data_IF_483676798284
#
_entry.id   IF_483676798284
#
_cell.length_a   1.000
_cell.length_b   1.000
_cell.length_c   1.000
_cell.angle_alpha   90.00
_cell.angle_beta   90.00
_cell.angle_gamma   90.00
#
_symmetry.space_group_name_H-M   'P 1'
#
loop_
_entity.id
_entity.type
_entity.pdbx_description
1 polymer ?
#
# COMPACT_ATOMS: atom_id res chain seq x y z
N UNK A 1 -22.62 -29.29 -37.80
CA UNK A 1 -23.26 -29.99 -36.92
C UNK A 1 -23.08 -29.16 -35.67
N UNK A 2 -23.94 -28.39 -35.65
CA UNK A 2 -24.28 -27.36 -33.95
C UNK A 2 -24.36 -28.26 -32.81
N UNK A 3 -23.31 -28.10 -32.15
CA UNK A 3 -23.21 -28.56 -30.57
C UNK A 3 -23.49 -27.32 -30.01
N UNK A 4 -24.67 -27.32 -28.79
CA UNK A 4 -25.60 -26.40 -28.57
C UNK A 4 -25.01 -25.48 -27.40
N UNK A 5 -24.96 -24.49 -27.32
CA UNK A 5 -24.77 -23.34 -26.35
C UNK A 5 -25.79 -23.57 -25.07
N UNK A 6 -25.14 -24.46 -24.12
CA UNK A 6 -26.08 -24.07 -23.28
C UNK A 6 -25.53 -22.87 -22.15
N UNK A 7 -26.31 -21.59 -22.91
CA UNK A 7 -26.40 -20.57 -21.61
C UNK A 7 -27.91 -20.92 -20.60
N UNK A 8 -27.34 -21.72 -19.95
CA UNK A 8 -27.95 -21.58 -18.35
C UNK A 8 -28.12 -20.43 -17.75
N UNK A 9 -28.92 -19.95 -17.43
CA UNK A 9 -29.77 -18.74 -17.10
C UNK A 9 -28.76 -17.83 -15.90
N UNK A 10 -28.03 -17.14 -16.62
CA UNK A 10 -27.10 -16.09 -15.68
C UNK A 10 -28.25 -15.64 -14.88
N UNK A 11 -28.78 -16.09 -13.48
CA UNK A 11 -29.49 -15.13 -12.54
C UNK A 11 -28.31 -14.20 -12.30
N UNK A 12 -28.76 -12.74 -11.61
CA UNK A 12 -27.72 -11.75 -11.56
C UNK A 12 -27.42 -11.90 -10.21
N UNK A 13 -26.05 -12.43 -9.82
CA UNK A 13 -25.23 -13.50 -8.89
C UNK A 13 -23.84 -12.06 -8.93
N UNK A 14 -24.36 -10.91 -7.81
CA UNK A 14 -23.37 -10.07 -7.97
C UNK A 14 -21.94 -10.77 -7.46
N UNK A 15 -21.29 -10.71 -8.71
CA UNK A 15 -19.35 -10.65 -8.68
C UNK A 15 -18.94 -9.21 -8.09
N UNK A 16 -17.97 -9.68 -6.80
CA UNK A 16 -16.97 -8.68 -6.64
C UNK A 16 -15.25 -9.08 -6.77
N UNK A 17 -14.88 -7.94 -7.18
CA UNK A 17 -13.05 -8.66 -7.53
C UNK A 17 -12.58 -8.05 -5.73
N UNK A 18 -11.51 -8.20 -5.64
CA UNK A 18 -10.85 -7.72 -4.88
C UNK A 18 -9.12 -8.44 -4.54
N UNK A 19 -8.49 -7.32 -4.38
CA UNK A 19 -7.12 -7.81 -3.96
C UNK A 19 -6.46 -8.62 -2.58
N UNK A 20 -5.65 -9.02 -2.23
CA UNK A 20 -5.14 -9.56 -1.17
C UNK A 20 -4.69 -7.90 -0.49
N UNK A 21 -4.90 -8.13 0.99
CA UNK A 21 -4.82 -7.27 1.96
C UNK A 21 -3.19 -6.67 1.67
N UNK A 22 -2.36 -7.84 1.27
CA UNK A 22 -0.88 -7.32 0.96
C UNK A 22 -0.09 -7.93 0.04
N UNK A 23 -0.01 -7.77 -1.18
CA UNK A 23 0.20 -7.89 -2.39
C UNK A 23 1.49 -6.91 -2.86
N UNK A 24 2.25 -8.18 -3.62
CA UNK A 24 3.49 -7.70 -4.07
C UNK A 24 3.79 -6.54 -5.10
N UNK A 25 2.85 -6.43 -5.61
CA UNK A 25 2.97 -5.59 -6.95
C UNK A 25 1.49 -5.35 -7.43
N UNK A 26 0.80 -4.28 -7.42
CA UNK A 26 -0.32 -3.78 -8.28
C UNK A 26 0.17 -2.29 -9.33
N UNK A 27 -0.95 -2.40 -10.20
CA UNK A 27 -1.37 -1.13 -10.76
C UNK A 27 -2.00 -0.76 -10.66
N UNK A 28 -2.00 0.85 -10.68
CA UNK A 28 -3.24 1.47 -9.79
C UNK A 28 -3.23 2.92 -10.87
N UNK A 29 -4.48 3.47 -10.18
CA UNK A 29 -4.62 4.78 -10.91
C UNK A 29 -4.82 5.18 -11.93
N UNK A 30 -5.03 6.35 -12.80
CA UNK A 30 -5.03 6.26 -14.41
C UNK A 30 -6.50 5.37 -15.22
N UNK A 31 -7.71 5.72 -14.23
CA UNK A 31 -9.20 5.22 -14.62
C UNK A 31 -8.86 3.72 -14.89
N UNK A 32 -7.64 2.85 -14.47
CA UNK A 32 -7.99 1.13 -14.03
C UNK A 32 -9.49 1.34 -12.84
N UNK A 33 -9.76 -0.07 -13.07
CA UNK A 33 -10.84 -0.73 -12.08
C UNK A 33 -9.83 -1.01 -10.67
N UNK A 34 -10.26 0.42 -9.66
CA UNK A 34 -9.89 -0.20 -8.32
C UNK A 34 -10.51 -1.23 -7.22
N UNK A 35 -9.87 -2.23 -7.66
CA UNK A 35 -9.94 -3.38 -6.64
C UNK A 35 -9.95 -3.22 -5.56
N UNK A 36 -11.22 -2.79 -4.27
CA UNK A 36 -10.96 -3.13 -3.07
C UNK A 36 -10.09 -3.81 -2.74
N UNK A 37 -9.20 -3.89 -1.54
CA UNK A 37 -8.07 -4.37 -0.82
C UNK A 37 -9.30 -5.50 0.99
N UNK A 38 -8.67 -6.23 0.57
CA UNK A 38 -9.43 -6.90 2.02
C UNK A 38 -8.83 -6.11 2.74
N UNK A 39 -9.55 -5.71 3.91
CA UNK A 39 -9.90 -5.33 5.17
C UNK A 39 -8.61 -5.95 5.79
N UNK A 40 -7.77 -5.09 6.53
CA UNK A 40 -6.24 -5.62 7.20
C UNK A 40 -7.26 -6.67 8.65
N UNK A 41 -7.82 -5.48 9.55
CA UNK A 41 -8.31 -6.55 10.16
C UNK A 41 -9.61 -7.29 10.24
N UNK A 42 -9.67 -8.38 11.07
CA UNK A 42 -10.26 -10.05 10.43
C UNK A 42 -11.46 -9.77 10.59
N UNK A 43 -12.62 -8.86 11.46
CA UNK A 43 -14.08 -8.65 11.65
C UNK A 43 -14.30 -8.13 10.38
N UNK A 44 -13.69 -6.76 9.91
CA UNK A 44 -13.92 -6.20 9.15
C UNK A 44 -13.48 -7.02 7.41
N UNK A 45 -12.75 -7.68 7.49
CA UNK A 45 -12.61 -8.93 6.27
C UNK A 45 -13.27 -10.09 6.51
N UNK A 46 -14.11 -10.87 7.77
CA UNK A 46 -15.22 -11.45 7.19
C UNK A 46 -16.68 -10.71 7.12
N UNK A 47 -16.70 -9.93 7.84
CA UNK A 47 -17.79 -9.23 7.19
C UNK A 47 -17.60 -8.40 5.06
N UNK A 48 -16.81 -8.25 5.02
CA UNK A 48 -16.62 -8.11 3.70
C UNK A 48 -16.75 -9.36 2.50
N UNK A 49 -16.63 -10.57 3.17
CA UNK A 49 -16.74 -12.18 2.60
C UNK A 49 -18.14 -12.37 2.88
N UNK A 50 -18.69 -11.69 3.89
CA UNK A 50 -19.83 -11.94 4.50
C UNK A 50 -21.66 -12.69 3.20
N UNK A 51 -21.69 -13.91 2.83
CA UNK A 51 -22.87 -13.63 1.86
C UNK A 51 -22.26 -14.27 0.33
N UNK A 52 -20.91 -14.67 0.44
CA UNK A 52 -20.02 -14.80 -0.71
C UNK A 52 -20.49 -16.79 -0.48
N UNK A 53 -20.63 -17.42 -1.77
CA UNK A 53 -20.98 -18.61 -1.92
C UNK A 53 -20.25 -19.33 -3.13
N UNK A 54 -19.38 -18.77 -4.04
CA UNK A 54 -18.14 -18.78 -4.52
C UNK A 54 -16.82 -17.92 -4.57
N UNK A 55 -15.82 -18.29 -3.92
CA UNK A 55 -14.62 -17.56 -4.08
C UNK A 55 -13.58 -18.54 -4.85
N UNK A 56 -13.43 -16.87 -5.89
CA UNK A 56 -12.67 -17.69 -6.80
C UNK A 56 -11.03 -17.36 -6.30
N UNK A 57 -10.03 -18.03 -6.73
CA UNK A 57 -8.71 -17.34 -6.05
C UNK A 57 -7.88 -17.57 -7.68
N UNK A 58 -7.23 -16.78 -7.76
CA UNK A 58 -6.30 -16.19 -8.91
C UNK A 58 -4.97 -15.71 -8.34
N UNK A 59 -4.00 -16.63 -8.71
CA UNK A 59 -2.39 -16.19 -8.25
C UNK A 59 -2.38 -15.81 -6.66
N UNK A 60 -3.39 -16.28 -5.78
CA UNK A 60 -3.94 -15.87 -4.55
C UNK A 60 -3.98 -17.24 -3.56
N UNK A 61 -3.50 -17.00 -2.20
CA UNK A 61 -3.85 -18.18 -1.48
C UNK A 61 -5.37 -17.59 -0.33
N UNK A 62 -6.16 -18.66 0.17
CA UNK A 62 -6.99 -18.36 0.59
C UNK A 62 -6.83 -17.47 1.66
N UNK A 63 -7.62 -16.35 1.92
CA UNK A 63 -7.75 -15.30 2.82
C UNK A 63 -7.46 -15.45 4.27
N UNK A 64 -5.99 -15.40 5.28
CA UNK A 64 -6.79 -15.32 6.44
C UNK A 64 -5.77 -14.47 7.36
N UNK A 65 -6.35 -14.38 8.47
CA UNK A 65 -5.98 -13.32 9.54
C UNK A 65 -4.36 -12.82 9.86
N UNK A 66 -4.13 -11.64 9.96
CA UNK A 66 -2.57 -11.24 10.08
C UNK A 66 -2.02 -11.65 11.58
N UNK A 67 -3.19 -11.11 12.52
CA UNK A 67 -3.31 -11.75 13.82
C UNK A 67 -4.88 -12.71 14.29
N UNK A 68 -3.64 -13.40 14.90
CA UNK A 68 -4.85 -13.95 15.93
C UNK A 68 -5.44 -13.75 16.63
N UNK A 69 -6.87 -13.71 16.92
CA UNK A 69 -6.83 -12.85 18.76
C UNK A 69 -8.26 -13.52 18.57
N UNK A 70 -8.78 -13.40 20.30
CA UNK A 70 -9.61 -14.71 20.89
C UNK A 70 -10.86 -14.32 20.30
N UNK A 71 -11.40 -15.61 19.99
CA UNK A 71 -12.65 -16.14 19.37
C UNK A 71 -12.58 -14.87 17.82
N UNK A 72 -12.14 -14.23 17.37
CA UNK A 72 -12.03 -14.37 15.55
C UNK A 72 -11.62 -15.43 15.02
N UNK A 73 -12.08 -15.22 13.75
CA UNK A 73 -12.15 -16.37 13.08
C UNK A 73 -10.63 -15.99 12.23
N UNK A 74 -9.66 -17.18 12.30
CA UNK A 74 -8.45 -17.12 11.44
C UNK A 74 -8.48 -17.06 10.04
N UNK A 75 -9.58 -17.25 9.45
CA UNK A 75 -9.70 -17.68 7.72
C UNK A 75 -11.01 -16.99 7.60
N UNK A 76 -10.93 -16.25 6.69
CA UNK A 76 -12.25 -15.50 6.22
C UNK A 76 -13.08 -15.97 5.61
N UNK A 77 -12.67 -17.09 4.58
CA UNK A 77 -13.36 -17.82 3.96
C UNK A 77 -14.83 -18.08 3.98
N UNK A 78 -16.12 -17.61 3.86
CA UNK A 78 -17.00 -18.44 4.60
C UNK A 78 -17.26 -20.28 4.60
N UNK A 79 -17.51 -20.91 5.58
CA UNK A 79 -17.74 -22.05 5.52
C UNK A 79 -18.71 -22.88 4.24
N UNK A 80 -19.89 -22.22 4.29
CA UNK A 80 -20.47 -22.66 3.11
C UNK A 80 -20.32 -21.97 1.25
N UNK A 81 -18.96 -21.36 1.39
CA UNK A 81 -18.39 -20.59 0.33
C UNK A 81 -17.97 -22.00 -0.43
N UNK A 82 -18.34 -22.15 -1.80
CA UNK A 82 -17.27 -23.04 -2.64
C UNK A 82 -15.90 -22.67 -2.99
N UNK A 83 -14.66 -23.00 -3.10
CA UNK A 83 -13.61 -22.41 -3.51
C UNK A 83 -13.17 -23.04 -4.83
N UNK A 84 -12.98 -22.23 -5.75
CA UNK A 84 -12.33 -22.54 -6.67
C UNK A 84 -11.03 -21.80 -6.82
N UNK A 85 -9.99 -22.54 -7.12
CA UNK A 85 -7.92 -22.16 -7.03
C UNK A 85 -8.12 -22.59 -8.83
N UNK A 86 -8.15 -21.33 -9.48
CA UNK A 86 -7.66 -21.26 -10.68
C UNK A 86 -6.15 -21.15 -10.85
N UNK A 87 -4.80 -20.94 -9.74
CA UNK A 87 -4.00 -21.47 -9.58
C UNK A 87 -2.78 -20.89 -8.53
N UNK A 88 -1.57 -20.98 -8.44
CA UNK A 88 -0.85 -20.68 -7.36
C UNK A 88 0.25 -19.11 -7.92
N UNK A 89 1.21 -18.71 -7.03
CA UNK A 89 2.38 -17.86 -7.53
C UNK A 89 2.26 -17.65 -8.63
N UNK A 90 2.63 -19.02 -8.74
CA UNK A 90 3.61 -19.90 -10.45
C UNK A 90 2.58 -19.73 -11.80
N UNK A 91 1.50 -19.63 -11.87
CA UNK A 91 0.42 -19.65 -12.54
C UNK A 91 0.64 -17.99 -13.26
N UNK A 92 0.21 -17.59 -14.24
CA UNK A 92 -0.41 -16.74 -15.02
C UNK A 92 -1.37 -16.84 -14.90
N UNK A 93 -1.62 -15.88 -13.97
CA UNK A 93 -3.24 -15.68 -13.30
C UNK A 93 -4.14 -14.46 -14.57
N UNK A 94 -3.36 -14.13 -14.93
CA UNK A 94 -3.59 -12.87 -16.04
C UNK A 94 -4.63 -13.91 -17.51
N UNK A 95 -3.61 -14.78 -17.72
CA UNK A 95 -4.25 -15.79 -18.90
C UNK A 95 -5.34 -16.82 -18.39
N UNK A 96 -4.90 -17.69 -17.27
CA UNK A 96 -6.10 -18.02 -16.44
C UNK A 96 -7.94 -17.25 -16.56
N UNK A 97 -7.37 -15.97 -15.68
CA UNK A 97 -8.55 -14.99 -16.12
C UNK A 97 -9.18 -14.90 -17.71
N UNK A 98 -8.13 -14.45 -18.28
CA UNK A 98 -8.71 -14.40 -19.66
C UNK A 98 -9.62 -15.31 -20.58
N UNK A 99 -9.08 -16.68 -20.22
CA UNK A 99 -9.57 -17.88 -20.91
C UNK A 99 -11.31 -18.12 -20.21
N UNK A 100 -11.03 -17.58 -18.77
CA UNK A 100 -12.44 -18.02 -18.07
C UNK A 100 -13.10 -16.89 -18.54
N UNK A 101 -13.00 -15.54 -18.90
CA UNK A 101 -13.98 -14.57 -19.42
C UNK A 101 -14.37 -14.99 -20.92
N UNK A 102 -13.49 -15.56 -21.57
CA UNK A 102 -13.31 -15.64 -22.82
C UNK A 102 -14.46 -16.88 -22.95
N UNK A 103 -14.45 -17.92 -22.14
CA UNK A 103 -15.29 -19.12 -22.19
C UNK A 103 -16.67 -18.89 -21.64
N UNK A 104 -16.57 -18.09 -20.69
CA UNK A 104 -18.25 -17.21 -19.91
C UNK A 104 -18.91 -16.40 -20.95
N UNK A 105 -18.07 -15.68 -22.38
CA UNK A 105 -18.59 -14.51 -23.15
C UNK A 105 -18.98 -13.81 -22.37
N UNK A 106 -18.15 -13.12 -21.36
CA UNK A 106 -18.70 -11.98 -20.55
C UNK A 106 -18.01 -10.98 -21.06
N UNK A 107 -19.13 -9.80 -21.03
CA UNK A 107 -19.43 -8.92 -21.56
C UNK A 107 -18.19 -7.59 -20.99
N UNK A 108 -17.88 -6.88 -21.96
CA UNK A 108 -16.90 -5.63 -22.25
C UNK A 108 -17.34 -4.80 -20.93
N UNK A 109 -16.63 -4.72 -20.11
CA UNK A 109 -16.52 -3.27 -18.70
C UNK A 109 -17.20 -2.53 -18.93
N UNK A 110 -18.54 -2.34 -18.39
CA UNK A 110 -19.55 -1.49 -18.99
C UNK A 110 -19.32 0.44 -18.98
N UNK A 111 -18.09 0.44 -18.10
CA UNK A 111 -17.76 1.89 -17.54
C UNK A 111 -16.61 2.30 -18.15
N UNK A 112 -16.46 3.24 -18.70
CA UNK A 112 -15.25 3.67 -18.94
C UNK A 112 -15.05 4.70 -17.78
N UNK A 113 -13.92 4.72 -17.33
CA UNK A 113 -13.67 5.22 -16.05
C UNK A 113 -12.77 6.56 -16.09
N UNK A 114 -13.59 7.48 -16.24
CA UNK A 114 -12.99 9.12 -16.67
C UNK A 114 -12.37 9.33 -15.22
N UNK A 115 -11.33 9.87 -15.64
CA UNK A 115 -10.20 10.03 -14.47
C UNK A 115 -9.47 11.12 -15.29
N UNK A 116 -9.58 12.69 -13.89
CA UNK A 116 -9.07 13.86 -13.87
C UNK A 116 -8.13 13.64 -12.46
N UNK A 117 -6.98 14.34 -12.65
CA UNK A 117 -5.97 14.20 -11.61
C UNK A 117 -6.34 14.98 -10.40
N UNK A 118 -6.62 14.76 -8.94
CA UNK A 118 -7.45 15.37 -8.27
C UNK A 118 -6.21 16.34 -7.45
N UNK A 119 -7.16 17.08 -7.12
CA UNK A 119 -6.20 18.36 -6.25
C UNK A 119 -5.53 17.92 -4.86
N UNK A 120 -4.23 18.71 -4.95
CA UNK A 120 -3.63 18.45 -3.85
C UNK A 120 -3.68 18.70 -2.71
N UNK A 121 -3.36 18.04 -1.34
CA UNK A 121 -3.52 17.91 0.28
C UNK A 121 -3.14 19.97 0.32
N UNK A 122 -4.40 19.93 1.30
CA UNK A 122 -4.39 21.75 1.62
C UNK A 122 -5.10 21.75 3.11
N UNK A 123 -4.43 22.95 4.15
CA UNK A 123 -5.56 23.01 5.03
C UNK A 123 -4.71 22.68 6.10
N UNK A 124 -5.30 22.65 7.23
CA UNK A 124 -4.48 22.74 8.39
C UNK A 124 -3.87 21.61 9.15
N UNK A 125 -4.77 20.50 8.77
CA UNK A 125 -4.45 19.19 8.83
C UNK A 125 -3.37 18.42 8.48
N UNK A 126 -2.31 18.47 8.58
CA UNK A 126 -0.94 17.31 7.94
C UNK A 126 -1.12 16.31 8.27
N UNK A 127 -1.29 15.14 7.35
CA UNK A 127 -1.38 13.67 7.61
C UNK A 127 -1.58 13.08 6.82
N UNK A 128 -1.37 11.74 6.89
CA UNK A 128 -1.08 10.82 5.87
C UNK A 128 -2.11 10.78 4.54
N UNK A 129 -3.50 11.09 4.96
CA UNK A 129 -4.63 10.97 3.62
C UNK A 129 -4.01 12.55 3.10
N UNK A 130 -3.83 14.12 3.50
CA UNK A 130 -3.66 14.87 2.66
C UNK A 130 -2.01 15.05 2.28
N UNK A 131 -1.52 14.23 2.58
CA UNK A 131 -0.10 14.05 2.22
C UNK A 131 -0.33 12.91 0.83
N UNK A 132 -1.14 11.95 1.03
CA UNK A 132 -1.45 10.95 -0.24
C UNK A 132 -2.27 12.19 -1.00
N UNK A 133 -3.50 12.51 -0.93
CA UNK A 133 -4.10 13.44 -2.00
C UNK A 133 -2.46 14.41 -2.40
N UNK A 134 -1.89 14.85 -2.66
CA UNK A 134 -0.58 15.39 -3.09
C UNK A 134 0.27 14.73 -3.83
N UNK A 135 0.83 13.36 -3.55
CA UNK A 135 1.16 12.12 -4.00
C UNK A 135 0.02 11.95 -5.29
N UNK A 136 -1.00 12.00 -5.47
CA UNK A 136 -1.63 11.69 -5.99
C UNK A 136 -1.84 12.64 -7.63
N UNK A 137 -1.66 13.87 -6.77
CA UNK A 137 -1.72 15.15 -7.68
C UNK A 137 -0.34 15.47 -8.60
N UNK A 138 1.04 15.23 -7.80
CA UNK A 138 2.17 15.50 -8.54
C UNK A 138 2.95 14.40 -9.11
N UNK A 139 2.58 13.06 -8.68
CA UNK A 139 3.59 11.79 -9.07
C UNK A 139 3.37 11.83 -10.63
N UNK A 140 4.65 11.52 -11.04
CA UNK A 140 4.24 11.12 -12.69
C UNK A 140 3.74 9.71 -13.09
N UNK A 141 3.52 10.03 -14.10
CA UNK A 141 3.06 9.20 -14.56
C UNK A 141 3.75 7.93 -15.08
N UNK A 142 3.97 6.07 -14.53
CA UNK A 142 4.34 4.93 -14.40
C UNK A 142 5.38 5.16 -13.23
N UNK A 143 4.84 5.98 -12.15
CA UNK A 143 6.59 5.82 -11.11
C UNK A 143 5.76 4.46 -10.43
N UNK A 144 7.00 4.39 -9.97
CA UNK A 144 7.06 2.91 -8.77
C UNK A 144 6.60 3.59 -7.62
N UNK A 145 5.67 3.04 -6.59
CA UNK A 145 5.77 3.42 -5.16
C UNK A 145 6.35 2.10 -4.02
N UNK A 146 7.44 2.45 -3.49
CA UNK A 146 7.62 1.13 -2.87
C UNK A 146 6.76 1.64 -1.09
N UNK A 147 6.28 0.44 -0.73
CA UNK A 147 5.25 0.48 0.58
C UNK A 147 6.06 0.04 1.86
N UNK A 148 6.04 1.22 2.86
CA UNK A 148 6.48 0.11 4.29
C UNK A 148 6.01 1.79 5.37
N UNK A 149 4.96 2.42 4.99
CA UNK A 149 4.47 3.54 5.23
C UNK A 149 3.48 2.99 6.68
N UNK A 150 4.01 1.84 6.83
CA UNK A 150 2.55 1.56 7.81
C UNK A 150 1.58 1.64 7.80
N UNK A 151 1.02 2.22 9.51
CA UNK A 151 -0.17 2.98 9.70
C UNK A 151 -0.58 4.07 8.58
N UNK A 152 0.45 4.59 7.60
CA UNK A 152 0.19 6.05 6.85
C UNK A 152 -0.10 5.00 5.61
N UNK A 153 0.29 4.01 5.18
CA UNK A 153 -0.24 3.49 3.87
C UNK A 153 -1.59 3.42 3.52
N UNK A 154 -2.55 3.09 4.41
CA UNK A 154 -3.89 2.98 3.75
C UNK A 154 -4.74 4.28 3.38
N UNK A 155 -4.38 5.11 4.21
CA UNK A 155 -4.78 6.20 3.95
C UNK A 155 -4.40 6.74 2.49
N UNK A 156 -2.68 6.69 2.15
CA UNK A 156 -2.41 7.27 1.28
C UNK A 156 -2.71 6.23 -0.43
N UNK A 157 -3.21 4.98 0.30
CA UNK A 157 -2.57 4.02 -1.02
C UNK A 157 -4.58 4.62 -1.63
N UNK A 158 -5.13 4.32 -0.62
CA UNK A 158 -6.92 5.25 -1.18
C UNK A 158 -6.93 6.72 -1.57
N UNK A 159 -6.02 7.80 -1.55
CA UNK A 159 -5.95 8.77 -2.06
C UNK A 159 -5.13 8.45 -3.58
N UNK A 160 -4.36 7.60 -3.53
CA UNK A 160 -3.37 7.50 -4.79
C UNK A 160 -4.35 6.37 -5.89
N UNK A 161 -5.68 6.14 -5.96
CA UNK A 161 -6.09 4.98 -6.64
C UNK A 161 -6.97 6.50 -7.58
N UNK A 162 -7.01 7.74 -6.75
CA UNK A 162 -7.47 9.06 -8.00
C UNK A 162 -5.81 9.36 -8.61
N UNK A 163 -5.32 9.06 -8.67
CA UNK A 163 -3.80 9.55 -9.07
C UNK A 163 -3.36 8.74 -10.50
N UNK A 164 -2.18 9.27 -11.06
CA UNK A 164 -1.64 9.06 -12.77
C UNK A 164 -1.58 7.44 -11.93
N UNK A 165 -1.50 6.60 -13.66
CA UNK A 165 -1.33 5.54 -13.30
C UNK A 165 0.42 4.97 -12.80
N UNK A 166 0.34 4.20 -11.84
CA UNK A 166 1.50 3.81 -11.58
C UNK A 166 1.78 2.45 -11.08
N UNK A 167 3.00 2.26 -10.28
CA UNK A 167 3.17 0.66 -9.58
C UNK A 167 3.24 0.44 -8.41
N UNK A 168 2.40 0.01 -6.80
CA UNK A 168 2.41 -0.04 -5.72
C UNK A 168 2.95 -1.41 -5.44
N UNK A 169 4.53 -1.30 -4.65
CA UNK A 169 5.03 -2.39 -4.55
C UNK A 169 5.21 -2.73 -2.69
N UNK A 170 3.76 -3.44 -2.58
CA UNK A 170 3.87 -3.51 -1.47
C UNK A 170 4.49 -4.54 -0.18
N UNK A 171 3.63 -4.24 1.04
CA UNK A 171 4.65 -5.46 2.04
C UNK A 171 4.07 -6.92 1.48
N UNK A 172 5.20 -7.83 1.84
CA UNK A 172 4.93 -8.99 1.38
C UNK A 172 4.80 -10.53 2.18
N UNK A 173 4.95 -9.47 3.85
CA UNK A 173 5.42 -10.60 5.09
C UNK A 173 5.39 -10.16 6.23
N UNK A 174 4.39 -8.67 6.85
CA UNK A 174 4.18 -7.83 7.85
C UNK A 174 5.60 -7.48 8.60
N UNK A 175 6.99 -8.01 8.28
CA UNK A 175 8.05 -7.51 8.81
C UNK A 175 8.64 -6.20 7.98
N UNK A 176 8.53 -5.11 8.63
CA UNK A 176 9.23 -4.07 8.35
C UNK A 176 10.39 -3.53 8.22
N UNK A 177 10.92 -2.72 7.13
CA UNK A 177 12.41 -3.08 6.76
C UNK A 177 12.86 -3.46 5.24
N UNK A 178 11.18 -3.56 4.79
CA UNK A 178 11.52 -3.81 3.25
C UNK A 178 11.14 -2.42 2.29
N UNK A 179 10.57 -1.28 3.01
CA UNK A 179 10.15 -0.53 1.63
C UNK A 179 11.86 0.46 1.42
N UNK A 180 13.01 0.83 2.05
CA UNK A 180 13.45 1.40 1.23
C UNK A 180 14.73 0.48 0.26
N UNK A 181 15.28 -0.96 0.70
CA UNK A 181 16.24 -1.42 -0.26
C UNK A 181 15.07 -2.06 -1.34
N UNK A 182 13.58 -2.13 -1.92
CA UNK A 182 12.97 -2.28 -2.13
C UNK A 182 13.15 -1.29 -3.46
N UNK A 183 12.80 -0.12 -2.87
CA UNK A 183 12.88 0.94 -3.98
C UNK A 183 14.45 1.45 -4.03
N UNK A 184 15.39 0.75 -3.46
CA UNK A 184 16.83 0.99 -3.93
C UNK A 184 16.49 -0.21 -5.28
N UNK A 185 16.23 -1.42 -5.57
CA UNK A 185 16.04 -2.35 -6.42
C UNK A 185 14.97 -1.84 -7.99
N UNK A 186 13.97 -1.16 -7.39
CA UNK A 186 13.18 -0.69 -8.01
C UNK A 186 13.63 0.10 -9.04
N UNK A 187 14.64 1.16 -8.17
CA UNK A 187 15.16 2.51 -8.89
C UNK A 187 16.12 2.00 -10.35
N UNK A 188 16.86 0.54 -9.44
CA UNK A 188 17.76 0.67 -10.40
C UNK A 188 17.13 -0.45 -11.67
N UNK A 189 16.44 -1.47 -11.50
CA UNK A 189 15.41 -2.37 -12.49
C UNK A 189 14.88 -1.08 -13.32
N UNK A 190 14.81 0.13 -12.76
CA UNK A 190 13.80 0.90 -14.10
C UNK A 190 13.89 2.70 -13.60
N UNK A 191 15.28 2.76 -13.92
CA UNK A 191 16.36 3.62 -13.95
C UNK A 191 15.54 5.20 -14.29
N UNK A 192 14.10 5.21 -15.29
CA UNK A 192 14.13 6.02 -16.15
C UNK A 192 12.79 6.85 -15.68
N UNK A 193 12.18 5.98 -14.58
CA UNK A 193 10.85 6.15 -13.81
C UNK A 193 11.29 6.76 -12.28
N UNK A 194 10.31 7.87 -11.81
CA UNK A 194 10.52 8.60 -10.62
C UNK A 194 9.93 7.19 -9.66
N UNK A 195 10.87 6.77 -8.73
CA UNK A 195 10.70 5.87 -7.22
C UNK A 195 10.27 6.60 -6.15
N UNK A 196 9.64 6.00 -5.33
CA UNK A 196 8.90 6.93 -4.31
C UNK A 196 8.82 5.65 -3.33
N UNK A 197 9.64 5.98 -1.97
CA UNK A 197 9.68 5.10 -0.68
C UNK A 197 8.71 5.99 0.06
N UNK A 198 7.82 4.86 0.65
CA UNK A 198 7.20 5.50 1.89
C UNK A 198 8.05 4.80 2.85
N UNK A 199 7.78 5.07 3.96
CA UNK A 199 8.57 4.80 4.97
C UNK A 199 7.97 5.14 6.37
N UNK A 200 7.28 4.69 7.52
CA UNK A 200 7.59 4.88 9.22
C UNK A 200 8.91 5.20 9.51
N UNK A 201 8.73 6.10 10.28
CA UNK A 201 9.88 6.37 11.01
C UNK A 201 10.68 5.22 11.55
N UNK A 202 10.14 4.37 12.90
CA UNK A 202 10.24 2.74 13.33
C UNK A 202 10.59 1.92 12.23
N UNK A 203 10.21 1.88 10.74
CA UNK A 203 10.50 1.06 9.50
C UNK A 203 11.40 1.67 9.34
N UNK A 204 11.96 3.00 8.63
CA UNK A 204 12.65 3.19 8.14
C UNK A 204 14.37 2.56 9.14
N UNK A 205 14.05 2.80 10.05
CA UNK A 205 15.80 2.35 10.99
C UNK A 205 16.32 1.09 10.69
N UNK A 206 15.06 -0.09 10.22
CA UNK A 206 15.45 -1.40 10.03
C UNK A 206 16.37 -1.78 9.18
N UNK A 207 16.35 -0.25 7.95
CA UNK A 207 17.48 -0.80 6.51
C UNK A 207 17.93 0.85 6.10
N UNK A 208 17.75 1.63 7.15
CA UNK A 208 18.18 3.03 7.00
C UNK A 208 19.75 3.39 5.79
N UNK A 209 20.62 2.26 5.92
CA UNK A 209 21.27 1.91 5.32
C UNK A 209 21.23 2.01 4.38
N UNK A 210 20.30 1.63 3.26
CA UNK A 210 19.84 1.79 1.71
C UNK A 210 19.75 3.62 1.19
N UNK A 211 19.91 4.48 2.03
CA UNK A 211 20.15 5.77 1.54
C UNK A 211 21.48 5.88 1.50
N UNK A 212 22.27 5.42 1.67
CA UNK A 212 23.66 5.48 1.47
C UNK A 212 23.98 4.49 -0.06
N UNK A 213 23.34 3.21 -0.05
CA UNK A 213 23.49 2.75 -1.80
C UNK A 213 22.79 4.01 -2.40
N UNK A 214 21.59 4.34 -2.13
CA UNK A 214 20.45 5.58 -3.31
C UNK A 214 21.26 6.73 -3.85
N UNK A 215 22.83 7.01 -2.75
CA UNK A 215 23.28 8.15 -2.86
C UNK A 215 24.46 7.59 -3.45
N UNK A 216 25.08 6.45 -3.27
CA UNK A 216 26.56 5.73 -3.99
C UNK A 216 25.77 6.02 -5.31
N UNK A 217 24.83 5.55 -5.76
CA UNK A 217 24.04 4.48 -7.00
C UNK A 217 23.81 6.00 -7.89
N UNK A 218 23.70 6.81 -7.33
CA UNK A 218 22.65 8.23 -7.66
C UNK A 218 21.51 8.10 -7.99
N UNK A 219 20.64 7.46 -7.18
CA UNK A 219 19.60 6.38 -8.00
C UNK A 219 18.18 7.95 -7.90
N UNK A 220 17.30 7.86 -8.57
CA UNK A 220 16.12 8.84 -8.20
C UNK A 220 14.88 8.45 -7.58
N UNK A 221 15.18 8.41 -6.07
CA UNK A 221 14.38 7.97 -5.56
C UNK A 221 14.23 9.26 -4.35
N UNK A 222 13.09 9.23 -4.36
CA UNK A 222 12.22 9.78 -3.41
C UNK A 222 11.79 9.48 -2.18
N UNK A 223 12.65 9.42 -0.84
CA UNK A 223 12.07 8.58 0.18
C UNK A 223 11.24 9.55 1.34
N UNK A 224 9.72 9.06 1.35
CA UNK A 224 9.12 9.90 2.67
C UNK A 224 8.77 9.27 3.72
N UNK A 225 9.46 9.68 4.91
CA UNK A 225 9.28 9.50 6.13
C UNK A 225 8.71 9.90 6.63
N UNK A 226 7.73 9.09 7.34
CA UNK A 226 6.53 9.41 8.24
C UNK A 226 6.94 9.41 9.84
N UNK A 227 6.76 10.83 10.79
CA UNK A 227 7.66 10.97 11.77
C UNK A 227 6.56 11.41 12.53
N UNK A 228 6.47 10.26 13.42
CA UNK A 228 4.88 10.15 14.14
C UNK A 228 5.45 9.61 15.85
N UNK A 229 7.09 9.43 15.83
CA UNK A 229 7.88 8.60 16.88
C UNK A 229 7.33 7.83 17.79
N UNK A 230 6.58 6.98 16.86
CA UNK A 230 5.90 5.87 17.64
C UNK A 230 6.22 4.69 16.78
N UNK A 231 5.92 3.58 17.55
CA UNK A 231 5.37 2.28 16.67
C UNK A 231 3.97 2.10 16.53
N UNK A 232 3.23 2.91 15.95
CA UNK A 232 2.07 3.30 16.44
C UNK A 232 1.29 1.99 16.13
N UNK A 233 1.91 0.90 15.00
CA UNK A 233 0.59 -0.24 14.46
C UNK A 233 0.63 -1.12 15.87
N UNK A 234 1.85 -0.79 16.36
CA UNK A 234 1.84 -1.86 17.56
C UNK A 234 1.16 -1.71 18.63
N UNK A 235 0.39 0.17 18.73
CA UNK A 235 -0.18 0.15 20.26
C UNK A 235 -1.77 0.03 19.60
N UNK A 236 -2.08 0.13 18.58
CA UNK A 236 -3.54 -0.21 18.04
C UNK A 236 -3.72 -1.50 18.55
N UNK A 237 -2.39 -2.69 18.06
CA UNK A 237 -2.51 -3.98 18.45
C UNK A 237 -2.81 -4.29 19.70
N UNK A 238 -1.87 -3.97 20.50
CA UNK A 238 -1.86 -3.76 21.97
C UNK A 238 -2.73 -3.41 22.59
N UNK A 239 -3.62 -2.87 22.05
CA UNK A 239 -5.31 -2.31 22.49
C UNK A 239 -6.24 -3.31 22.16
N UNK A 240 -5.62 -4.04 21.04
CA UNK A 240 -6.97 -5.06 20.79
C UNK A 240 -6.81 -6.29 21.23
N UNK A 241 -5.63 -6.55 22.10
CA UNK A 241 -5.32 -7.65 22.96
C UNK A 241 -6.50 -7.55 24.18
N UNK A 242 -7.12 -6.72 24.58
CA UNK A 242 -7.47 -6.70 25.57
C UNK A 242 -7.04 -6.59 26.76
N UNK A 243 -5.25 -6.58 26.45
CA UNK A 243 -4.67 -6.67 27.83
C UNK A 243 -4.58 -5.56 28.56
N UNK A 244 -5.68 -4.10 29.10
CA UNK A 244 -5.38 -3.59 29.41
C UNK A 244 -5.22 -1.98 28.82
N UNK A 245 -4.56 -1.06 30.20
CA UNK A 245 -4.15 0.11 30.30
C UNK A 245 -2.40 -0.34 30.16
N UNK A 246 -1.27 -0.27 28.71
CA UNK A 246 -0.14 -0.63 29.05
C UNK A 246 0.81 -0.02 29.91
N UNK A 247 1.65 -0.54 31.12
CA UNK A 247 2.44 0.27 31.89
C UNK A 247 3.45 0.99 31.55
N UNK A 248 4.36 2.16 32.54
CA UNK A 248 5.66 2.82 31.50
C UNK A 248 6.02 2.11 30.73
N UNK A 249 6.81 0.94 31.05
CA UNK A 249 7.57 -0.08 30.30
C UNK A 249 7.08 -0.65 28.68
N UNK A 250 5.86 -0.73 29.08
CA UNK A 250 5.14 -0.90 27.68
C UNK A 250 4.99 -0.05 26.65
N UNK A 251 4.28 0.90 27.43
CA UNK A 251 4.65 2.22 26.21
C UNK A 251 5.86 2.70 26.11
N UNK A 252 7.01 2.54 26.53
CA UNK A 252 8.52 3.18 26.63
C UNK A 252 8.99 1.99 25.43
N UNK A 253 8.52 1.00 25.17
CA UNK A 253 9.21 -0.24 23.75
C UNK A 253 8.19 0.23 22.86
N UNK A 254 7.17 1.11 22.41
CA UNK A 254 6.61 1.20 21.76
C UNK A 254 6.58 2.99 21.29
N UNK A 255 7.98 3.60 22.04
CA UNK A 255 7.82 5.01 21.70
C UNK A 255 9.42 4.46 20.92
N UNK A 256 9.13 6.19 20.16
CA UNK A 256 10.55 6.75 19.62
C UNK A 256 10.93 7.82 19.57
N UNK A 257 10.63 8.83 20.52
CA UNK A 257 10.36 10.11 21.13
C UNK A 257 11.19 10.38 22.50
N UNK A 258 12.33 9.61 22.55
CA UNK A 258 13.39 9.78 23.93
C UNK A 258 14.37 9.07 23.85
N UNK A 259 15.40 9.50 23.27
CA UNK A 259 15.79 10.77 22.09
C UNK A 259 14.55 10.54 20.66
N UNK A 260 14.07 11.75 20.18
CA UNK A 260 13.70 11.70 18.99
C UNK A 260 15.07 11.58 17.60
N UNK A 261 14.25 10.88 16.79
CA UNK A 261 15.48 11.10 15.52
C UNK A 261 15.32 12.19 14.21
N UNK A 262 16.46 12.75 14.44
CA UNK A 262 16.89 13.78 13.64
C UNK A 262 16.69 12.73 12.10
N UNK A 263 15.51 12.84 11.15
CA UNK A 263 15.73 11.97 9.83
C UNK A 263 16.19 13.05 9.07
N UNK A 264 16.72 14.51 9.43
CA UNK A 264 17.46 15.28 7.91
C UNK A 264 18.74 15.03 8.49
N UNK A 265 19.76 15.00 9.10
CA UNK A 265 21.01 14.99 9.57
C UNK A 265 21.46 13.54 9.26
N UNK A 266 20.66 12.33 10.00
CA UNK A 266 20.81 11.08 9.76
C UNK A 266 20.77 10.92 8.06
N UNK A 267 19.66 11.66 7.27
CA UNK A 267 19.90 10.89 5.74
C UNK A 267 21.18 11.85 4.97
N UNK A 268 21.16 13.12 5.52
CA UNK A 268 22.78 14.02 5.21
C UNK A 268 23.72 13.16 5.67
N UNK A 269 24.26 12.60 6.75
CA UNK A 269 25.24 11.61 7.46
C UNK A 269 25.19 10.54 6.48
N UNK A 270 24.51 10.05 5.98
CA UNK A 270 24.44 9.00 4.50
C UNK A 270 24.73 9.81 2.87
N UNK A 271 24.59 10.70 2.76
CA UNK A 271 24.94 11.20 1.65
C UNK A 271 23.64 11.75 0.49
N UNK A 272 22.31 11.71 1.49
CA UNK A 272 20.93 11.83 0.45
C UNK A 272 20.39 13.15 1.20
N UNK A 273 20.66 14.48 0.35
CA UNK A 273 19.92 15.64 0.85
C UNK A 273 18.09 15.65 1.46
N UNK A 274 17.70 16.45 2.80
CA UNK A 274 16.78 16.18 3.18
C UNK A 274 15.90 17.03 3.71
N UNK A 275 14.75 17.19 3.84
CA UNK A 275 14.24 18.56 4.10
C UNK A 275 12.96 17.97 5.25
N UNK A 276 12.86 18.78 6.56
CA UNK A 276 11.66 18.61 7.21
C UNK A 276 10.30 19.33 7.27
N UNK A 277 9.41 18.53 7.21
CA UNK A 277 7.95 19.43 6.74
C UNK A 277 7.04 19.02 7.91
N UNK A 278 6.28 19.81 8.23
CA UNK A 278 5.29 19.83 9.12
C UNK A 278 3.69 20.26 8.55
N UNK A 279 3.80 20.37 7.39
CA UNK A 279 2.10 21.51 6.44
C UNK A 279 2.22 20.82 5.22
N UNK A 280 1.14 21.28 4.87
CA UNK A 280 0.65 20.60 3.45
C UNK A 280 1.45 21.62 2.46
N UNK A 281 1.66 22.76 2.81
CA UNK A 281 2.13 23.68 1.80
C UNK A 281 4.06 22.95 1.64
N UNK A 282 4.27 23.38 3.14
CA UNK A 282 6.08 23.03 2.75
C UNK A 282 6.10 21.68 2.16
N UNK A 283 4.78 20.86 2.22
CA UNK A 283 5.54 19.47 1.80
C UNK A 283 4.82 19.47 -0.18
N UNK A 284 3.81 19.91 -0.39
CA UNK A 284 3.42 20.58 -1.71
C UNK A 284 4.72 21.06 -2.38
N UNK A 285 5.43 22.14 -1.68
CA UNK A 285 6.32 22.93 -2.41
C UNK A 285 7.74 21.91 -2.08
N UNK A 286 8.40 20.83 -1.43
CA UNK A 286 9.31 20.11 -0.92
C UNK A 286 9.04 18.68 -2.24
N UNK A 287 8.11 18.19 -2.54
CA UNK A 287 7.52 17.20 -3.24
C UNK A 287 7.18 17.90 -5.06
N UNK A 288 7.00 18.44 -5.44
CA UNK A 288 7.39 19.48 -6.33
C UNK A 288 8.87 19.56 -6.77
N UNK A 289 9.41 20.12 -5.58
CA UNK A 289 10.83 20.22 -6.35
C UNK A 289 11.59 18.64 -6.32
N UNK A 290 11.16 17.55 -5.36
CA UNK A 290 12.22 16.44 -5.73
C UNK A 290 11.17 15.20 -6.51
N UNK A 291 9.99 15.85 -7.35
CA UNK A 291 9.24 15.34 -8.67
C UNK A 291 10.66 15.64 -9.85
N UNK A 292 10.52 17.10 -9.57
CA UNK A 292 10.97 18.02 -10.71
C UNK A 292 12.76 18.00 -10.71
N UNK A 293 13.03 17.62 -9.89
CA UNK A 293 14.74 17.25 -10.03
C UNK A 293 14.91 15.74 -9.93
N UNK A 294 16.03 14.84 -10.29
CA UNK A 294 16.23 14.01 -10.58
C UNK A 294 17.60 13.51 -9.00
N UNK A 295 17.39 12.55 -8.59
CA UNK A 295 18.86 12.09 -7.54
C UNK A 295 18.01 11.65 -6.16
N UNK A 296 18.83 11.23 -5.65
CA UNK A 296 18.05 11.04 -3.63
C UNK A 296 18.01 11.92 -3.51
N UNK A 297 16.32 11.83 -2.38
CA UNK A 297 16.01 12.87 -1.30
C UNK A 297 15.50 12.16 -0.39
N UNK A 298 15.46 12.94 0.27
CA UNK A 298 14.18 12.56 2.06
C UNK A 298 13.55 13.58 2.29
N UNK A 299 12.28 13.25 2.37
CA UNK A 299 11.41 14.20 2.77
C UNK A 299 10.67 13.89 4.54
N UNK A 300 11.18 14.23 5.61
CA UNK A 300 10.78 14.21 6.82
C UNK A 300 9.31 14.68 7.09
N UNK A 301 8.32 13.65 6.91
CA UNK A 301 6.71 14.29 7.20
C UNK A 301 6.32 14.26 8.57
N UNK A 302 6.47 15.25 9.69
CA UNK A 302 6.19 15.69 11.00
C UNK A 302 4.80 15.27 10.75
N UNK A 303 4.13 14.40 11.63
CA UNK A 303 2.78 14.11 11.43
C UNK A 303 2.19 13.85 13.00
N UNK A 304 0.79 14.00 13.15
CA UNK A 304 0.23 13.75 14.30
C UNK A 304 0.69 12.26 14.99
N UNK A 305 0.68 11.85 16.17
CA UNK A 305 1.11 11.00 16.80
C UNK A 305 -0.10 9.68 16.70
N UNK A 306 -1.54 10.39 16.90
CA UNK A 306 -2.88 10.58 17.26
C UNK A 306 -2.88 9.34 18.73
#
# INVERSE_FOLDING_TARGET
MRAGRRCCGVSRRRASACSRTHSWRVMCGGGLYDAPRLPYFAEAAVEALAGTDLLLLAGAKPPVAFFAYPNTPGAFTPKAARTINLGGPDTDSFDAISRLVDWLDAPAPSRAINWTPPEPGAGDQFNAQTIGLSLAAYLPEGCLISDDGVTSSLPIYMSLAAGRRHEWLGHTGGAIGQGMPVAVGAAVARPDVKTVCLAGDGAGMYTVQALWTMARENLDVLTIVFVNNAYRILKIELARTGAGNPGPAANGMLSLGSPEIDWVKLSEGLGVGAESVSTCAQFNDALQRAVSTRGPRLIACQIPAA
#
